data_IF_016789046594
#
_entry.id   IF_016789046594
#
_cell.length_a   1.000
_cell.length_b   1.000
_cell.length_c   1.000
_cell.angle_alpha   90.00
_cell.angle_beta   90.00
_cell.angle_gamma   90.00
#
_symmetry.space_group_name_H-M   'P 1'
#
loop_
_entity.id
_entity.type
_entity.pdbx_description
1 polymer ?
#
# COMPACT_ATOMS: atom_id res chain seq x y z
N UNK A 1 -32.45 14.03 15.55
CA UNK A 1 -32.59 13.20 14.35
C UNK A 1 -31.42 13.38 13.61
N UNK A 2 -30.61 12.85 13.38
CA UNK A 2 -29.81 12.70 12.37
C UNK A 2 -29.71 11.68 11.07
N UNK A 3 -30.17 12.13 9.86
CA UNK A 3 -30.34 11.38 9.02
C UNK A 3 -28.86 10.52 8.11
N UNK A 4 -28.69 9.25 8.37
CA UNK A 4 -27.75 8.65 7.78
C UNK A 4 -28.12 7.95 6.30
N UNK A 5 -27.40 9.19 5.60
CA UNK A 5 -27.52 8.65 3.66
C UNK A 5 -26.59 7.66 3.28
N UNK A 6 -26.90 6.37 3.35
CA UNK A 6 -26.70 5.14 2.40
C UNK A 6 -25.27 5.25 1.51
N UNK A 7 -23.96 5.15 2.10
CA UNK A 7 -23.05 4.30 1.20
C UNK A 7 -23.13 3.39 0.73
N UNK A 8 -23.84 3.20 -1.32
CA UNK A 8 -23.38 2.86 -2.17
C UNK A 8 -22.34 2.07 -2.34
N UNK A 9 -21.49 0.72 -1.72
CA UNK A 9 -20.31 0.40 -2.34
C UNK A 9 -20.71 -0.49 -3.22
N UNK A 10 -20.31 -0.26 -4.83
CA UNK A 10 -20.73 -1.38 -5.64
C UNK A 10 -19.55 -2.23 -5.41
N UNK A 11 -19.85 -3.89 -4.86
CA UNK A 11 -19.22 -4.60 -5.20
C UNK A 11 -18.99 -5.18 -6.58
N UNK A 12 -17.94 -5.09 -7.19
CA UNK A 12 -17.42 -5.87 -8.36
C UNK A 12 -16.95 -7.18 -7.93
N UNK A 13 -17.88 -8.49 -8.96
CA UNK A 13 -17.35 -9.60 -8.64
C UNK A 13 -15.97 -10.18 -9.28
N UNK A 14 -15.48 -10.66 -7.92
CA UNK A 14 -14.07 -11.12 -8.39
C UNK A 14 -14.36 -12.47 -9.05
N UNK A 15 -14.01 -12.78 -10.33
CA UNK A 15 -14.08 -14.26 -10.86
C UNK A 15 -12.95 -14.59 -11.54
N UNK A 16 -12.08 -15.69 -11.07
CA UNK A 16 -10.57 -15.75 -11.70
C UNK A 16 -10.69 -16.77 -13.14
N UNK A 17 -10.33 -16.04 -14.62
CA UNK A 17 -10.00 -16.55 -15.43
C UNK A 17 -9.02 -15.99 -16.00
N UNK A 18 -7.47 -16.18 -16.29
CA UNK A 18 -6.72 -16.42 -17.47
C UNK A 18 -6.17 -14.86 -18.15
N UNK A 19 -5.34 -14.73 -17.49
CA UNK A 19 -4.24 -13.92 -18.65
C UNK A 19 -5.29 -12.59 -19.74
N UNK A 20 -4.98 -11.31 -19.29
CA UNK A 20 -4.99 -10.53 -20.22
C UNK A 20 -5.31 -8.59 -19.20
N UNK A 21 -3.90 -8.24 -19.45
CA UNK A 21 -3.51 -6.80 -18.58
C UNK A 21 -5.13 -6.04 -18.29
N UNK A 22 -5.27 -5.94 -16.69
CA UNK A 22 -5.93 -5.43 -15.76
C UNK A 22 -6.09 -3.61 -16.83
N UNK A 23 -6.70 -3.16 -17.56
CA UNK A 23 -7.72 -2.19 -17.56
C UNK A 23 -8.59 -1.57 -16.28
N UNK A 24 -7.63 -0.65 -15.32
CA UNK A 24 -8.83 -0.53 -14.75
C UNK A 24 -9.55 1.12 -14.65
N UNK A 25 -10.14 1.60 -15.09
CA UNK A 25 -11.03 2.84 -15.71
C UNK A 25 -11.72 3.49 -13.72
N UNK A 26 -10.90 3.96 -13.43
CA UNK A 26 -11.04 4.91 -12.26
C UNK A 26 -11.93 6.25 -12.83
N UNK A 27 -13.18 5.98 -12.81
CA UNK A 27 -13.79 7.53 -12.28
C UNK A 27 -14.65 7.61 -11.04
N UNK A 28 -14.00 8.22 -10.24
CA UNK A 28 -14.87 8.66 -8.80
C UNK A 28 -14.65 9.88 -8.23
N UNK A 29 -15.95 10.67 -8.49
CA UNK A 29 -15.47 11.60 -7.79
C UNK A 29 -16.05 11.87 -6.58
N UNK A 30 -15.47 12.03 -5.51
CA UNK A 30 -15.32 12.07 -4.30
C UNK A 30 -15.62 13.40 -3.51
N UNK A 31 -17.18 13.50 -3.36
CA UNK A 31 -17.63 15.01 -2.27
C UNK A 31 -16.65 14.68 -1.17
N UNK A 32 -16.27 15.35 -0.33
CA UNK A 32 -16.34 15.27 1.49
C UNK A 32 -15.83 16.85 1.66
N UNK A 33 -17.27 17.39 2.55
CA UNK A 33 -17.34 18.67 3.01
C UNK A 33 -17.14 19.35 1.85
N UNK A 34 -18.19 19.45 0.75
CA UNK A 34 -18.13 20.46 0.12
C UNK A 34 -16.45 20.92 -0.58
N UNK A 35 -15.54 20.62 -0.22
CA UNK A 35 -14.58 20.43 -1.48
C UNK A 35 -14.17 19.36 -1.90
N UNK A 36 -13.77 19.77 -3.25
CA UNK A 36 -13.75 18.81 -4.42
C UNK A 36 -12.26 18.68 -3.64
N UNK A 37 -11.94 17.59 -3.89
CA UNK A 37 -10.21 16.94 -3.28
C UNK A 37 -10.00 16.82 -4.89
N UNK A 38 -8.60 17.58 -5.24
CA UNK A 38 -8.04 17.61 -6.25
C UNK A 38 -7.68 16.07 -6.94
N UNK A 39 -8.53 16.00 -7.82
CA UNK A 39 -8.83 14.21 -8.88
C UNK A 39 -7.24 14.63 -9.36
N UNK A 40 -7.03 13.51 -8.99
CA UNK A 40 -5.61 12.86 -9.94
C UNK A 40 -6.35 12.87 -11.46
N UNK A 41 -6.18 13.46 -11.93
CA UNK A 41 -6.33 13.77 -13.35
C UNK A 41 -4.79 13.31 -13.85
N UNK A 42 -4.47 12.18 -13.08
CA UNK A 42 -2.80 11.92 -13.97
C UNK A 42 -3.53 10.99 -15.53
N UNK A 43 -2.92 11.65 -15.99
CA UNK A 43 -3.27 11.39 -17.48
C UNK A 43 -2.55 9.52 -17.61
N UNK A 44 -3.47 9.21 -17.97
CA UNK A 44 -3.29 7.92 -18.41
C UNK A 44 -1.40 7.12 -18.72
N UNK A 45 -0.91 8.45 -19.25
CA UNK A 45 0.63 7.88 -19.87
C UNK A 45 1.43 8.23 -18.35
N UNK A 46 0.69 9.18 -17.77
CA UNK A 46 1.75 9.62 -16.47
C UNK A 46 1.60 8.74 -15.52
N UNK A 47 0.55 8.07 -15.03
CA UNK A 47 0.21 6.74 -13.96
C UNK A 47 0.88 5.55 -14.49
N UNK A 48 0.69 5.21 -16.04
CA UNK A 48 2.04 4.17 -16.84
C UNK A 48 3.54 4.68 -16.10
N UNK A 49 3.58 5.78 -16.22
CA UNK A 49 4.92 5.74 -15.78
C UNK A 49 5.63 5.85 -14.18
N UNK A 50 4.29 6.07 -13.54
CA UNK A 50 4.29 5.54 -12.07
C UNK A 50 4.37 4.36 -11.99
N UNK A 51 3.59 3.73 -12.32
CA UNK A 51 3.56 1.85 -12.28
C UNK A 51 4.74 1.54 -12.58
N UNK A 52 5.35 1.70 -13.90
CA UNK A 52 6.55 0.85 -14.58
C UNK A 52 7.70 1.55 -13.67
N UNK A 53 7.70 2.76 -12.68
CA UNK A 53 8.42 3.58 -11.86
C UNK A 53 8.63 2.40 -10.83
N UNK A 54 7.69 2.11 -10.15
CA UNK A 54 7.67 1.43 -8.72
C UNK A 54 8.05 -0.81 -8.97
N UNK A 55 7.43 -0.62 -10.04
CA UNK A 55 8.23 -2.19 -10.72
C UNK A 55 9.87 -2.30 -10.59
N UNK A 56 10.36 -1.00 -11.47
CA UNK A 56 11.72 -0.60 -11.52
C UNK A 56 12.56 -0.42 -9.83
N UNK A 57 11.80 0.54 -9.12
CA UNK A 57 12.33 0.35 -7.51
C UNK A 57 12.68 -0.57 -6.73
N UNK A 58 10.89 -1.84 -7.16
CA UNK A 58 11.03 -2.84 -6.33
C UNK A 58 11.98 -3.48 -7.38
N UNK A 59 12.88 -3.70 -8.04
CA UNK A 59 13.66 -4.57 -8.85
C UNK A 59 15.14 -4.17 -8.67
N UNK A 60 15.28 -3.11 -8.68
CA UNK A 60 16.96 -2.56 -9.24
C UNK A 60 17.11 -1.75 -7.80
N UNK A 61 15.62 -1.08 -7.16
CA UNK A 61 16.43 -0.09 -5.85
C UNK A 61 16.24 1.19 -6.22
N UNK A 62 16.19 2.24 -5.83
CA UNK A 62 15.62 3.67 -5.79
C UNK A 62 17.20 3.99 -6.54
N UNK A 63 18.15 3.74 -6.07
CA UNK A 63 19.65 4.12 -6.53
C UNK A 63 20.03 3.97 -8.07
N UNK A 64 19.87 2.80 -8.06
CA UNK A 64 20.03 2.20 -9.73
C UNK A 64 19.23 2.39 -10.62
N UNK A 65 17.99 2.97 -10.04
CA UNK A 65 16.74 2.89 -11.76
C UNK A 65 17.00 4.69 -11.86
N UNK A 66 17.61 4.58 -12.99
CA UNK A 66 17.81 5.89 -13.63
C UNK A 66 16.61 6.67 -14.48
N UNK A 67 16.79 7.87 -14.61
CA UNK A 67 15.70 8.31 -15.26
C UNK A 67 15.65 8.14 -16.76
N UNK A 68 16.94 7.41 -17.51
CA UNK A 68 16.77 6.72 -19.11
C UNK A 68 16.09 5.45 -18.96
N UNK A 69 16.49 4.53 -18.15
CA UNK A 69 15.75 3.52 -17.51
C UNK A 69 13.90 3.38 -17.84
N UNK A 70 13.67 4.41 -16.69
CA UNK A 70 12.29 4.58 -16.46
C UNK A 70 11.56 4.93 -17.68
N UNK A 71 12.35 6.45 -18.61
CA UNK A 71 11.51 7.01 -19.57
C UNK A 71 11.83 5.41 -20.35
N UNK A 72 12.80 4.71 -21.05
CA UNK A 72 12.66 3.76 -22.27
C UNK A 72 11.65 2.66 -21.91
N UNK A 73 11.45 1.83 -20.96
CA UNK A 73 10.78 1.20 -20.15
C UNK A 73 8.85 2.05 -19.95
N UNK A 74 8.99 3.19 -20.05
CA UNK A 74 7.74 3.57 -20.07
C UNK A 74 7.30 4.32 -21.36
N UNK A 75 8.26 3.51 -22.36
CA UNK A 75 8.17 4.23 -23.41
C UNK A 75 7.33 5.39 -23.92
N UNK A 76 8.30 6.37 -23.31
CA UNK A 76 7.90 8.06 -23.33
C UNK A 76 9.65 8.43 -23.54
N UNK A 77 9.47 9.95 -24.28
CA UNK A 77 10.89 10.41 -24.20
C UNK A 77 11.06 11.16 -22.88
N UNK A 78 12.26 11.38 -22.80
CA UNK A 78 13.13 12.22 -21.63
C UNK A 78 12.57 13.22 -21.07
N UNK A 79 12.33 13.99 -22.43
CA UNK A 79 11.38 15.52 -21.87
C UNK A 79 10.11 15.17 -21.64
N UNK A 80 9.35 14.21 -21.99
CA UNK A 80 7.66 13.86 -21.70
C UNK A 80 7.86 13.58 -19.92
N UNK A 81 9.27 12.53 -19.51
CA UNK A 81 9.29 12.51 -18.34
C UNK A 81 9.55 13.65 -17.52
N UNK A 82 10.35 14.71 -17.72
CA UNK A 82 10.53 16.03 -16.83
C UNK A 82 9.47 16.72 -17.04
N UNK A 83 8.52 16.76 -17.98
CA UNK A 83 7.29 17.57 -17.80
C UNK A 83 5.96 17.08 -17.07
N UNK A 84 6.59 15.73 -16.63
CA UNK A 84 5.87 15.15 -16.18
C UNK A 84 5.78 14.83 -14.11
N UNK A 85 7.13 15.02 -14.10
CA UNK A 85 8.30 15.01 -13.12
C UNK A 85 9.19 15.91 -12.08
N UNK A 86 9.27 16.83 -13.30
CA UNK A 86 10.67 17.64 -12.96
C UNK A 86 11.71 17.12 -12.66
N UNK A 87 11.66 16.03 -11.69
CA UNK A 87 12.84 15.47 -11.33
C UNK A 87 12.59 13.90 -10.72
N UNK A 88 13.92 13.38 -10.87
CA UNK A 88 13.53 11.76 -10.10
C UNK A 88 13.11 11.55 -8.67
N UNK A 89 13.30 12.57 -7.98
CA UNK A 89 12.86 12.77 -6.43
C UNK A 89 11.26 13.08 -6.28
N UNK A 90 10.96 13.93 -7.35
CA UNK A 90 9.67 14.31 -7.16
C UNK A 90 8.43 12.76 -7.93
N UNK A 91 9.14 12.26 -9.07
CA UNK A 91 8.72 10.51 -8.97
C UNK A 91 8.82 9.86 -7.84
N UNK A 92 9.74 9.60 -7.33
CA UNK A 92 10.09 8.67 -6.35
C UNK A 92 8.81 9.06 -5.35
N UNK A 93 8.84 10.80 -4.65
CA UNK A 93 7.38 11.05 -3.74
C UNK A 93 6.01 10.11 -4.54
N UNK A 94 5.63 10.46 -5.76
CA UNK A 94 4.57 10.10 -6.61
C UNK A 94 4.29 8.61 -6.30
N UNK A 95 5.59 8.16 -6.45
CA UNK A 95 5.36 6.54 -6.31
C UNK A 95 4.87 5.68 -4.79
N UNK A 96 5.45 6.81 -4.03
CA UNK A 96 5.44 6.66 -2.57
C UNK A 96 4.34 6.47 -2.16
N UNK A 97 3.50 8.03 -2.57
CA UNK A 97 2.17 8.95 -2.09
C UNK A 97 1.05 7.96 -2.62
N UNK A 98 1.54 6.75 -3.79
CA UNK A 98 0.57 5.68 -4.47
C UNK A 98 0.16 5.19 -4.12
N UNK A 99 1.65 4.28 -3.91
CA UNK A 99 1.23 3.07 -2.80
C UNK A 99 0.99 3.48 -1.27
N UNK A 100 1.26 4.07 -0.68
CA UNK A 100 0.54 4.38 0.92
C UNK A 100 -0.97 5.07 0.80
N UNK A 101 -1.70 5.49 -0.37
CA UNK A 101 -2.54 5.93 -0.30
C UNK A 101 -3.62 4.86 -0.84
N UNK A 102 -3.35 3.93 -1.73
CA UNK A 102 -3.79 2.74 -1.90
C UNK A 102 -3.85 1.71 -0.88
N UNK A 103 -2.52 1.33 -0.24
CA UNK A 103 -2.35 0.78 1.59
C UNK A 103 -3.36 1.04 2.00
N UNK A 104 -3.95 2.47 2.79
CA UNK A 104 -4.66 3.23 3.62
C UNK A 104 -6.08 2.69 3.01
N UNK A 105 -6.40 2.49 1.84
CA UNK A 105 -7.69 2.39 1.34
C UNK A 105 -8.49 0.77 1.54
N UNK A 106 -6.95 0.01 1.44
CA UNK A 106 -7.26 -1.66 1.67
C UNK A 106 -7.23 -1.77 2.80
N UNK A 107 -6.38 -1.46 4.01
CA UNK A 107 -6.48 -1.33 5.62
C UNK A 107 -7.74 -0.94 5.81
N UNK A 108 -8.27 0.37 5.42
CA UNK A 108 -9.40 0.90 6.12
C UNK A 108 -10.85 0.16 5.62
N UNK A 109 -10.82 -0.44 4.41
CA UNK A 109 -11.73 -1.65 3.55
C UNK A 109 -12.00 -2.68 4.30
N UNK A 110 -10.89 -3.25 5.13
CA UNK A 110 -10.57 -4.40 6.00
C UNK A 110 -11.30 -3.81 7.46
N UNK A 111 -10.74 -3.01 8.07
CA UNK A 111 -11.12 -2.50 9.14
C UNK A 111 -12.86 -2.13 9.31
N UNK A 112 -13.37 -1.38 8.52
CA UNK A 112 -14.61 -1.52 8.45
C UNK A 112 -15.66 -2.34 7.82
N UNK A 113 -15.31 -3.61 6.87
CA UNK A 113 -15.91 -4.76 5.96
C UNK A 113 -16.40 -5.45 7.46
N UNK A 114 -17.89 -5.34 7.37
CA UNK A 114 -18.80 -6.58 8.10
C UNK A 114 -18.56 -8.11 7.58
N UNK A 115 -17.55 -8.31 6.67
CA UNK A 115 -16.92 -9.78 6.35
C UNK A 115 -16.15 -10.47 7.45
N UNK A 116 -15.56 -9.28 7.91
CA UNK A 116 -14.36 -9.65 9.33
C UNK A 116 -15.18 -9.36 10.62
N UNK A 117 -15.69 -10.88 11.20
CA UNK A 117 -16.35 -10.04 12.79
C UNK A 117 -16.08 -10.18 14.02
N UNK A 118 -14.44 -10.68 13.90
CA UNK A 118 -13.34 -9.94 14.94
C UNK A 118 -12.47 -9.47 14.57
N UNK A 119 -12.08 -8.79 15.59
CA UNK A 119 -10.60 -7.42 15.85
C UNK A 119 -9.39 -8.39 15.32
N UNK A 120 -9.77 -9.79 15.56
CA UNK A 120 -8.46 -10.88 15.18
C UNK A 120 -8.54 -11.22 14.02
N UNK A 121 -9.87 -11.37 13.38
CA UNK A 121 -9.23 -11.50 11.57
C UNK A 121 -9.30 -10.37 11.17
N UNK A 122 -9.34 -9.09 11.51
CA UNK A 122 -9.04 -7.58 10.98
C UNK A 122 -7.78 -7.87 10.72
N UNK A 123 -6.83 -8.39 12.08
CA UNK A 123 -5.40 -7.91 12.50
C UNK A 123 -5.02 -9.44 11.12
N UNK A 124 -5.42 -10.53 11.25
CA UNK A 124 -5.25 -11.21 10.48
C UNK A 124 -4.84 -10.78 8.72
N UNK A 125 -6.05 -10.62 8.60
CA UNK A 125 -6.12 -9.79 6.84
C UNK A 125 -5.12 -8.52 6.84
N UNK A 126 -4.89 -7.75 8.05
CA UNK A 126 -4.01 -6.56 7.55
C UNK A 126 -2.73 -7.16 7.36
N UNK A 127 -2.27 -8.12 8.59
CA UNK A 127 -0.59 -8.86 8.28
C UNK A 127 -1.02 -9.43 6.69
N UNK A 128 -1.42 -10.05 6.25
CA UNK A 128 -1.91 -10.82 5.12
C UNK A 128 -1.93 -9.85 3.78
N UNK A 129 -2.39 -8.59 3.93
CA UNK A 129 -2.35 -7.56 2.93
C UNK A 129 -0.66 -6.92 2.82
N UNK A 130 -0.19 -6.88 3.72
CA UNK A 130 1.38 -6.31 3.58
C UNK A 130 1.98 -7.28 3.66
N UNK A 131 2.00 -9.13 4.06
CA UNK A 131 3.01 -9.75 3.89
C UNK A 131 2.29 -10.68 2.45
N UNK A 132 2.88 -10.03 1.65
CA UNK A 132 2.76 -10.84 0.47
C UNK A 132 3.80 -10.74 -0.65
N UNK A 133 4.22 -11.83 -1.64
CA UNK A 133 4.75 -11.38 -3.12
C UNK A 133 4.77 -9.82 -3.61
N UNK A 134 3.12 -9.48 -3.78
CA UNK A 134 3.03 -8.58 -4.55
C UNK A 134 2.65 -7.01 -3.72
N UNK A 135 3.07 -7.08 -2.43
CA UNK A 135 2.76 -6.39 -1.39
C UNK A 135 2.49 -4.60 -1.95
N UNK A 136 2.13 -4.58 -2.07
CA UNK A 136 1.80 -2.61 -1.87
C UNK A 136 3.70 -2.10 -1.15
N UNK A 137 3.33 -2.94 0.12
CA UNK A 137 3.83 -2.22 1.53
C UNK A 137 5.70 -2.37 1.44
N UNK A 138 6.15 -3.27 -0.07
CA UNK A 138 7.24 -3.51 -0.05
C UNK A 138 8.04 -2.38 -0.32
N UNK A 139 7.45 -1.59 -1.07
CA UNK A 139 8.11 -0.58 -2.03
C UNK A 139 8.46 0.91 -0.74
N UNK A 140 7.25 0.51 0.14
CA UNK A 140 7.30 1.77 1.61
C UNK A 140 8.33 0.85 2.52
N UNK A 141 8.74 -0.11 2.83
CA UNK A 141 9.48 -0.56 3.36
C UNK A 141 10.91 -0.50 2.98
N UNK A 142 11.14 -0.57 1.47
CA UNK A 142 12.64 -0.45 0.97
C UNK A 142 12.98 1.07 0.64
N UNK A 143 12.14 1.64 1.03
CA UNK A 143 12.10 3.10 1.04
C UNK A 143 12.81 3.80 2.31
N UNK A 144 12.73 2.98 3.40
CA UNK A 144 12.87 3.03 4.78
C UNK A 144 14.58 2.84 4.89
N UNK A 145 14.55 2.14 4.29
CA UNK A 145 16.13 1.46 4.25
C UNK A 145 17.45 2.12 3.43
N UNK A 146 16.58 2.67 1.97
CA UNK A 146 17.23 2.80 1.13
C UNK A 146 17.87 4.68 1.07
N UNK A 147 16.36 5.31 1.11
CA UNK A 147 16.29 6.85 0.98
C UNK A 147 16.31 7.55 2.18
N UNK A 148 16.41 7.07 2.93
CA UNK A 148 16.43 8.13 4.41
C UNK A 148 17.58 9.35 4.24
N UNK A 149 19.04 9.49 4.01
CA UNK A 149 19.44 10.32 4.03
C UNK A 149 19.75 11.03 2.14
N UNK A 150 18.88 10.77 1.07
CA UNK A 150 19.21 11.44 0.31
C UNK A 150 17.25 12.03 -0.31
N UNK A 151 16.15 11.57 -0.56
CA UNK A 151 14.96 11.55 -0.64
C UNK A 151 14.45 11.77 0.67
N UNK A 152 14.33 12.55 1.45
CA UNK A 152 14.23 12.85 2.98
C UNK A 152 12.24 12.94 2.77
N UNK A 153 11.86 13.53 1.65
CA UNK A 153 10.27 13.46 1.71
C UNK A 153 9.82 11.99 1.45
N UNK A 154 10.05 11.66 0.93
CA UNK A 154 9.58 10.22 0.01
C UNK A 154 9.94 9.16 1.69
N UNK A 155 10.80 9.52 1.74
CA UNK A 155 11.49 8.86 3.27
C UNK A 155 10.29 9.06 4.69
N UNK A 156 9.63 10.34 5.00
CA UNK A 156 9.09 10.90 5.60
C UNK A 156 7.61 10.39 5.09
N UNK A 157 7.13 9.99 4.11
CA UNK A 157 5.53 9.22 3.72
C UNK A 157 5.89 8.03 4.15
N UNK A 158 6.75 7.19 4.22
CA UNK A 158 7.17 5.75 4.47
C UNK A 158 7.10 5.76 6.00
N UNK A 159 7.31 6.63 6.71
CA UNK A 159 7.50 6.64 8.17
C UNK A 159 6.41 6.98 8.85
N UNK A 160 5.49 7.92 8.16
CA UNK A 160 3.72 8.34 8.51
C UNK A 160 3.23 7.64 7.93
N UNK A 161 3.22 6.27 7.10
CA UNK A 161 2.25 5.16 6.46
C UNK A 161 2.31 4.46 8.46
N UNK A 162 3.99 3.79 8.09
CA UNK A 162 3.89 3.45 9.78
C UNK A 162 3.06 3.65 11.11
N UNK A 163 3.25 5.06 11.39
CA UNK A 163 2.77 5.63 12.45
C UNK A 163 1.27 5.30 12.02
N UNK A 164 0.78 5.93 11.24
CA UNK A 164 -0.69 6.00 10.83
C UNK A 164 -1.50 4.42 11.14
N UNK A 165 0.12 3.28 10.29
CA UNK A 165 -0.67 1.80 10.40
C UNK A 165 -1.07 1.59 11.89
N UNK A 166 0.09 1.99 12.84
CA UNK A 166 0.25 1.14 14.03
C UNK A 166 -1.05 2.20 15.10
N UNK A 167 -1.49 3.13 14.99
CA UNK A 167 -2.24 3.71 15.78
C UNK A 167 -3.73 2.99 15.10
N UNK A 168 -4.11 2.63 13.70
CA UNK A 168 -5.23 2.14 13.36
C UNK A 168 -5.03 0.41 14.00
N UNK A 169 -4.08 -0.61 13.94
CA UNK A 169 -3.84 -1.54 14.72
C UNK A 169 -3.75 -1.49 16.33
N UNK A 170 -3.91 -0.53 16.75
CA UNK A 170 -3.60 -0.26 18.04
C UNK A 170 -5.23 -0.20 18.51
N UNK A 171 -6.11 0.58 17.65
CA UNK A 171 -7.67 0.28 18.36
C UNK A 171 -7.99 -0.95 18.07
N UNK A 172 -7.79 -1.91 17.12
CA UNK A 172 -8.24 -3.30 16.60
C UNK A 172 -7.46 -3.91 18.30
N UNK A 173 -6.32 -3.66 18.79
CA UNK A 173 -6.03 -4.43 19.47
C UNK A 173 -6.36 -4.47 20.70
N UNK A 174 -6.54 -2.51 20.73
CA UNK A 174 -7.63 -2.07 21.88
C UNK A 174 -9.03 -3.04 22.36
N UNK A 175 -9.28 -3.13 21.21
CA UNK A 175 -10.50 -4.01 21.10
C UNK A 175 -11.04 -5.10 21.58
N UNK A 176 -10.10 -5.90 21.53
CA UNK A 176 -9.43 -7.07 22.10
C UNK A 176 -9.91 -7.00 23.54
N UNK A 177 -11.22 -8.00 24.12
CA UNK A 177 -11.68 -8.06 25.19
C UNK A 177 -11.23 -8.96 26.49
N UNK A 178 -11.45 -9.68 25.36
CA UNK A 178 -11.13 -11.42 26.08
C UNK A 178 -9.60 -12.50 25.75
N UNK A 179 -8.49 -11.64 25.25
CA UNK A 179 -7.26 -12.49 25.08
C UNK A 179 -6.45 -12.48 25.51
N UNK A 180 -5.93 -13.74 26.07
CA UNK A 180 -5.07 -13.99 27.28
C UNK A 180 -3.56 -13.83 26.73
N UNK A 181 -3.60 -13.35 25.44
CA UNK A 181 -2.32 -12.57 24.92
C UNK A 181 -2.94 -11.52 24.02
N UNK A 182 -2.83 -10.21 24.66
CA UNK A 182 -2.80 -9.25 23.91
C UNK A 182 -1.63 -8.88 23.18
N UNK A 183 -1.30 -8.85 22.10
CA UNK A 183 -0.47 -8.55 21.15
C UNK A 183 -0.10 -7.28 21.48
N UNK A 184 0.71 -6.56 21.60
CA UNK A 184 1.14 -4.51 21.74
C UNK A 184 1.03 -4.65 19.78
N UNK A 185 0.26 -3.64 19.43
CA UNK A 185 0.05 -2.67 18.09
C UNK A 185 1.56 -2.50 17.81
N UNK A 186 2.78 -2.49 18.33
CA UNK A 186 4.10 -2.79 18.00
C UNK A 186 4.51 -4.22 17.75
N UNK A 187 4.54 -5.15 18.25
CA UNK A 187 4.57 -6.20 18.02
C UNK A 187 3.64 -7.05 16.61
N UNK A 188 2.76 -6.37 16.11
CA UNK A 188 1.68 -6.54 14.96
C UNK A 188 3.02 -6.00 13.67
N UNK A 189 3.54 -4.35 14.30
CA UNK A 189 3.98 -4.37 12.73
C UNK A 189 5.44 -4.92 12.77
N UNK A 190 6.27 -5.37 13.81
CA UNK A 190 7.48 -6.15 13.92
C UNK A 190 7.27 -7.07 13.38
N UNK A 191 5.89 -8.28 13.70
CA UNK A 191 5.83 -9.31 12.89
C UNK A 191 5.50 -9.36 11.49
N UNK A 192 5.04 -8.14 10.87
CA UNK A 192 4.44 -7.72 9.09
C UNK A 192 6.00 -7.61 8.46
N UNK A 193 6.67 -6.73 9.45
CA UNK A 193 8.78 -6.41 8.98
C UNK A 193 9.08 -7.91 8.71
N UNK A 194 9.23 -8.22 9.94
CA UNK A 194 9.91 -10.09 10.17
C UNK A 194 9.43 -10.73 8.91
N UNK A 195 8.56 -11.09 9.06
CA UNK A 195 7.68 -11.42 7.99
C UNK A 195 7.63 -11.29 6.16
N UNK A 196 7.78 -10.11 5.89
CA UNK A 196 8.28 -9.40 4.79
C UNK A 196 9.77 -9.91 4.91
N UNK A 197 10.57 -9.27 5.60
CA UNK A 197 11.87 -9.72 5.50
C UNK A 197 12.40 -11.38 4.92
N UNK A 198 11.10 -12.17 5.67
CA UNK A 198 10.96 -13.45 5.38
C UNK A 198 11.13 -14.04 4.00
N UNK A 199 9.76 -13.68 3.15
CA UNK A 199 9.10 -13.49 2.03
C UNK A 199 9.99 -13.82 1.25
N UNK A 200 11.19 -12.66 1.24
CA UNK A 200 12.04 -11.99 0.46
C UNK A 200 13.33 -12.47 0.64
N UNK A 201 13.78 -13.79 1.67
CA UNK A 201 15.24 -14.29 1.47
C UNK A 201 14.64 -15.45 1.64
N UNK A 202 13.66 -16.23 1.97
CA UNK A 202 12.97 -17.68 1.54
C UNK A 202 12.22 -18.39 0.20
N UNK A 203 11.73 -16.89 -0.55
CA UNK A 203 10.89 -16.87 -1.21
C UNK A 203 9.59 -17.64 -1.43
N UNK A 204 9.03 -17.83 0.44
CA UNK A 204 8.17 -19.00 0.68
C UNK A 204 6.50 -17.98 1.33
N UNK A 205 5.81 -18.42 1.36
CA UNK A 205 4.57 -17.49 2.17
C UNK A 205 3.97 -18.97 3.61
N UNK A 206 4.62 -19.95 3.40
CA UNK A 206 3.94 -21.15 4.21
C UNK A 206 4.11 -21.09 5.45
N UNK A 207 5.46 -20.26 5.78
CA UNK A 207 5.08 -19.33 7.57
C UNK A 207 4.79 -18.54 8.20
N UNK A 208 4.36 -17.58 7.00
CA UNK A 208 3.42 -16.54 7.19
C UNK A 208 2.14 -17.55 8.02
N UNK A 209 1.51 -18.02 7.18
CA UNK A 209 -0.14 -18.16 7.33
C UNK A 209 0.20 -19.33 8.43
N UNK A 210 1.50 -19.98 8.72
CA UNK A 210 1.02 -20.82 10.37
C UNK A 210 1.58 -19.90 11.39
N UNK A 211 2.51 -18.47 11.53
CA UNK A 211 2.74 -17.74 12.41
C UNK A 211 1.23 -16.75 12.57
N UNK A 212 0.61 -16.53 11.43
CA UNK A 212 -0.65 -15.70 11.57
C UNK A 212 -1.61 -16.69 12.25
N UNK A 213 -1.87 -17.55 12.03
CA UNK A 213 -2.36 -18.47 12.73
C UNK A 213 -2.00 -18.65 14.30
N UNK A 214 -1.01 -18.96 14.28
CA UNK A 214 -0.68 -19.12 15.74
C UNK A 214 -1.06 -17.69 16.65
N UNK A 215 -0.74 -16.87 16.35
CA UNK A 215 -0.59 -15.75 17.01
C UNK A 215 -2.36 -15.07 17.10
N UNK A 216 -3.29 -15.19 16.51
CA UNK A 216 -4.40 -14.81 16.07
C UNK A 216 -5.41 -15.89 15.77
N UNK A 217 -5.11 -17.40 16.02
CA UNK A 217 -6.14 -17.96 15.61
C UNK A 217 -7.07 -18.83 16.81
#
# INVERSE_FOLDING_TARGET
>A
MCHAQSLRLCCAFFSPREGTGFFISFETTRIYNGKTMPTLETSSKKLQVIHTAIELFNLYGFHNTGVDLIAKESKIPKATFYNYFHSKEQLIERCIYFQKSRLKEEVLAIIYSSRYRTSSDKIKEIIVLHVNFNSLYYLLLKAIFEIKKIYSQAYQMAIEYRKWLLREVFDLVFSLENSTLKPDANMVLNLIDGLMFQILSSNSLDERDVVVEMFFG
#
